data_IF_243351279701
#
_entry.id   IF_243351279701
#
_cell.length_a   1.000
_cell.length_b   1.000
_cell.length_c   1.000
_cell.angle_alpha   90.00
_cell.angle_beta   90.00
_cell.angle_gamma   90.00
#
_symmetry.space_group_name_H-M   'P 1'
#
loop_
_entity.id
_entity.type
_entity.pdbx_description
1 polymer ?
#
# COMPACT_ATOMS: atom_id res chain seq x y z
N UNK A 1 31.58 9.16 34.67
CA UNK A 1 29.86 9.96 34.45
C UNK A 1 29.32 11.01 33.49
N UNK A 2 28.88 10.57 32.29
CA UNK A 2 28.80 11.60 31.53
C UNK A 2 28.31 10.91 30.03
N UNK A 3 27.29 9.66 30.52
CA UNK A 3 26.43 9.39 29.58
C UNK A 3 25.02 8.78 30.38
N UNK A 4 24.24 9.99 30.68
CA UNK A 4 22.94 9.50 31.64
C UNK A 4 21.76 10.76 31.38
N UNK A 5 21.64 11.18 30.09
CA UNK A 5 21.04 12.52 29.57
C UNK A 5 20.33 12.47 28.17
N UNK A 6 19.93 11.17 27.56
CA UNK A 6 19.39 11.34 26.20
C UNK A 6 18.62 10.18 26.20
N UNK A 7 17.49 9.85 27.20
CA UNK A 7 16.92 9.00 27.12
C UNK A 7 15.10 9.30 27.59
N UNK A 8 15.23 10.74 27.33
CA UNK A 8 13.69 11.34 27.85
C UNK A 8 12.79 12.59 27.14
N UNK A 9 13.40 12.22 25.83
CA UNK A 9 12.59 12.80 24.90
C UNK A 9 11.83 12.26 23.80
N UNK A 10 11.26 11.73 24.28
CA UNK A 10 10.62 10.73 23.05
C UNK A 10 9.47 10.32 23.14
N UNK A 11 8.31 10.37 24.20
CA UNK A 11 7.25 10.62 24.82
C UNK A 11 6.34 12.11 24.81
N UNK A 12 5.96 12.65 23.57
CA UNK A 12 4.77 13.61 23.62
C UNK A 12 4.49 14.02 22.36
N UNK A 13 3.61 13.30 21.86
CA UNK A 13 2.85 14.37 20.78
C UNK A 13 1.49 12.55 20.09
N UNK A 14 0.80 12.82 21.65
CA UNK A 14 -0.93 12.45 21.38
C UNK A 14 -1.29 13.53 21.91
N UNK A 15 -1.30 14.50 20.93
CA UNK A 15 -2.60 15.23 21.08
C UNK A 15 -3.99 14.82 20.80
N UNK A 16 -5.01 14.59 21.57
CA UNK A 16 -6.12 13.68 21.54
C UNK A 16 -6.81 15.74 21.29
N UNK A 17 -7.07 15.67 20.33
CA UNK A 17 -8.60 16.63 19.84
C UNK A 17 -9.59 15.73 20.41
N UNK A 18 -10.18 16.36 21.47
CA UNK A 18 -11.97 15.65 21.65
C UNK A 18 -12.94 16.73 20.86
N UNK A 19 -13.63 15.94 19.96
CA UNK A 19 -14.45 16.40 18.66
C UNK A 19 -16.05 16.01 19.35
N UNK A 20 -16.75 16.78 19.89
CA UNK A 20 -18.14 16.69 20.33
C UNK A 20 -18.78 15.60 20.31
N UNK A 21 -19.08 14.58 20.60
CA UNK A 21 -20.27 13.42 20.81
C UNK A 21 -21.51 12.86 19.50
N UNK A 22 -21.53 12.51 18.75
CA UNK A 22 -22.89 12.76 18.39
C UNK A 22 -23.28 11.08 18.69
N UNK A 23 -24.33 11.09 19.82
CA UNK A 23 -25.37 9.69 20.19
C UNK A 23 -25.81 9.48 18.87
N UNK A 24 -25.28 8.44 18.76
CA UNK A 24 -26.37 7.12 17.71
C UNK A 24 -26.80 6.11 18.68
N UNK A 25 -27.95 6.34 18.88
CA UNK A 25 -29.15 5.33 19.67
C UNK A 25 -29.02 4.18 19.01
N UNK A 26 -28.03 3.08 18.71
CA UNK A 26 -28.78 1.68 17.65
C UNK A 26 -29.35 1.17 19.14
N UNK A 27 -30.74 0.89 19.29
CA UNK A 27 -31.19 -0.25 20.20
C UNK A 27 -31.61 -1.71 19.74
N UNK A 28 -30.33 -2.38 19.68
CA UNK A 28 -30.88 -3.52 19.47
C UNK A 28 -31.85 -4.65 20.74
N UNK A 29 -33.09 -5.10 19.98
CA UNK A 29 -34.39 -5.97 20.91
C UNK A 29 -33.43 -7.51 20.52
N UNK A 30 -33.22 -7.75 21.52
CA UNK A 30 -32.55 -9.28 22.18
C UNK A 30 -32.37 -9.22 23.29
N UNK A 31 -33.25 -10.16 24.36
CA UNK A 31 -33.12 -11.41 24.99
C UNK A 31 -32.23 -11.02 26.53
N UNK A 32 -32.42 -10.53 27.29
CA UNK A 32 -32.50 -10.74 28.81
C UNK A 32 -30.87 -10.06 29.85
N UNK A 33 -29.93 -10.52 28.55
CA UNK A 33 -28.58 -9.88 28.77
C UNK A 33 -28.31 -8.19 29.15
N UNK A 34 -28.14 -7.82 29.72
CA UNK A 34 -27.43 -6.65 29.85
C UNK A 34 -27.25 -5.74 28.62
N UNK A 35 -27.89 -4.94 28.01
CA UNK A 35 -27.30 -4.68 26.81
C UNK A 35 -25.98 -3.61 26.67
N UNK A 36 -24.57 -4.21 26.38
CA UNK A 36 -23.49 -3.40 26.45
C UNK A 36 -23.33 -2.14 25.78
N UNK A 37 -23.47 -1.27 26.45
CA UNK A 37 -23.23 0.06 25.37
C UNK A 37 -22.22 0.71 25.13
N UNK A 38 -22.25 0.62 23.44
CA UNK A 38 -21.03 1.01 22.88
C UNK A 38 -21.07 2.66 22.26
N UNK A 39 -20.17 3.20 22.70
CA UNK A 39 -19.51 4.47 22.06
C UNK A 39 -18.64 4.26 20.77
N UNK A 40 -18.64 5.27 19.99
CA UNK A 40 -17.92 5.58 18.73
C UNK A 40 -17.05 7.22 18.97
N UNK A 41 -15.59 6.74 18.90
CA UNK A 41 -14.76 7.17 19.47
C UNK A 41 -13.77 7.68 18.33
N UNK A 42 -13.92 8.67 17.76
CA UNK A 42 -12.66 9.46 16.97
C UNK A 42 -11.27 9.38 16.98
N UNK A 43 -10.35 8.85 16.06
CA UNK A 43 -8.94 8.39 16.39
C UNK A 43 -8.38 9.00 14.95
N UNK A 44 -7.30 9.50 14.70
CA UNK A 44 -6.51 9.49 13.70
C UNK A 44 -5.21 8.95 14.04
N UNK A 45 -5.01 8.37 12.60
CA UNK A 45 -3.78 7.54 12.60
C UNK A 45 -2.77 8.46 11.51
N UNK A 46 -1.13 8.54 11.92
CA UNK A 46 -0.48 9.34 11.00
C UNK A 46 0.77 8.27 10.60
N UNK A 47 1.36 8.07 9.71
CA UNK A 47 2.26 7.45 8.88
C UNK A 47 2.88 7.94 8.35
N UNK A 48 4.28 7.17 7.99
CA UNK A 48 5.29 7.95 6.51
C UNK A 48 5.89 6.33 5.99
N UNK A 49 6.09 6.73 4.55
CA UNK A 49 6.38 5.71 3.61
C UNK A 49 7.23 6.43 2.76
N UNK A 50 8.15 5.86 2.24
CA UNK A 50 9.42 5.89 1.20
C UNK A 50 8.82 5.44 -0.19
N UNK A 51 7.66 4.87 -0.37
CA UNK A 51 7.59 3.85 -1.66
C UNK A 51 5.86 4.95 -2.00
N UNK A 52 6.05 4.62 -3.48
CA UNK A 52 4.40 5.00 -4.01
C UNK A 52 4.37 4.00 -4.79
N UNK A 53 2.61 3.40 -4.38
CA UNK A 53 2.02 1.92 -5.02
C UNK A 53 1.65 2.49 -6.05
N UNK A 54 2.22 1.25 -7.17
CA UNK A 54 1.39 1.65 -8.97
C UNK A 54 -0.15 1.27 -8.45
N UNK A 55 -1.10 2.26 -9.10
CA UNK A 55 -2.55 1.92 -9.44
C UNK A 55 -2.90 2.32 -10.59
N UNK A 56 -4.01 1.33 -11.12
CA UNK A 56 -4.41 1.77 -12.61
C UNK A 56 -4.38 2.74 -13.81
N UNK A 57 -4.26 3.64 -12.61
CA UNK A 57 -3.87 5.03 -12.87
C UNK A 57 -2.96 5.94 -13.58
N UNK A 58 -1.66 4.92 -12.73
CA UNK A 58 -0.89 5.53 -13.06
C UNK A 58 0.09 5.61 -14.34
N UNK A 59 0.14 7.20 -14.91
CA UNK A 59 0.59 7.49 -16.01
C UNK A 59 1.76 6.80 -16.59
N UNK A 60 1.97 6.65 -17.78
CA UNK A 60 2.30 5.97 -18.70
C UNK A 60 3.89 7.40 -18.72
N UNK A 61 4.00 8.31 -18.29
CA UNK A 61 5.02 9.45 -17.88
C UNK A 61 5.40 9.36 -16.64
N UNK A 62 5.11 8.21 -15.72
CA UNK A 62 5.80 7.95 -14.14
C UNK A 62 6.66 6.74 -14.67
N UNK A 63 7.67 6.68 -14.87
CA UNK A 63 8.70 5.35 -14.81
C UNK A 63 10.07 5.89 -14.49
N UNK A 64 10.60 4.54 -14.17
CA UNK A 64 12.13 5.13 -13.63
C UNK A 64 13.12 5.79 -14.34
N UNK A 65 13.63 6.55 -13.88
CA UNK A 65 14.34 7.66 -14.11
C UNK A 65 13.69 8.48 -14.45
N UNK A 66 12.31 8.84 -14.56
CA UNK A 66 11.76 10.75 -15.03
C UNK A 66 11.87 11.16 -13.54
N UNK A 67 11.93 12.84 -14.06
CA UNK A 67 12.33 13.37 -13.06
C UNK A 67 11.01 14.88 -12.62
N UNK A 68 10.77 14.99 -11.39
CA UNK A 68 9.32 15.12 -10.85
C UNK A 68 9.66 16.37 -9.85
N UNK A 69 8.59 17.48 -10.28
CA UNK A 69 9.26 18.57 -8.59
C UNK A 69 8.00 18.15 -8.21
N UNK A 70 8.11 18.08 -6.23
CA UNK A 70 7.54 18.36 -5.63
C UNK A 70 7.01 20.03 -5.10
N UNK A 71 6.16 20.17 -4.63
CA UNK A 71 5.74 21.93 -3.47
C UNK A 71 6.13 21.13 -2.35
N UNK A 72 6.61 21.85 -1.52
CA UNK A 72 6.85 21.75 -0.36
C UNK A 72 5.61 21.98 0.74
N UNK A 73 4.29 22.97 -0.42
CA UNK A 73 3.27 23.48 0.35
C UNK A 73 2.05 22.79 0.58
N UNK A 74 2.30 21.52 -0.27
CA UNK A 74 0.69 20.77 0.04
C UNK A 74 0.62 19.07 0.95
N UNK A 75 0.11 19.10 1.60
CA UNK A 75 -0.24 18.46 2.48
C UNK A 75 -0.46 16.90 1.38
N UNK A 76 -0.99 17.39 0.47
CA UNK A 76 -1.05 15.62 -0.52
C UNK A 76 0.15 15.96 -1.51
N UNK A 77 0.47 14.38 -2.09
CA UNK A 77 1.57 14.23 -2.96
C UNK A 77 0.95 14.77 -4.16
N UNK A 78 1.72 16.25 -4.58
CA UNK A 78 1.44 16.44 -5.88
C UNK A 78 2.67 16.48 -7.02
N UNK A 79 2.87 15.63 -7.35
CA UNK A 79 3.92 15.47 -8.18
C UNK A 79 3.89 16.18 -9.76
N UNK A 80 4.61 17.13 -10.34
CA UNK A 80 4.72 17.74 -11.39
C UNK A 80 5.51 17.28 -12.11
N UNK A 81 5.29 16.67 -13.41
CA UNK A 81 6.12 16.49 -14.10
C UNK A 81 7.35 17.66 -14.52
N UNK A 82 8.76 17.44 -14.85
CA UNK A 82 9.53 18.20 -15.08
C UNK A 82 9.90 17.91 -16.60
N UNK A 83 9.79 18.32 -17.27
CA UNK A 83 10.21 17.62 -19.25
C UNK A 83 10.97 18.25 -19.41
N UNK A 84 11.54 19.60 -19.08
CA UNK A 84 12.35 20.94 -19.72
C UNK A 84 13.81 20.42 -19.48
N UNK A 85 14.17 19.05 -19.54
CA UNK A 85 15.37 18.92 -19.73
C UNK A 85 15.46 18.03 -20.96
N UNK A 86 16.89 18.14 -21.26
CA UNK A 86 17.52 17.03 -22.73
C UNK A 86 17.42 15.88 -21.77
N UNK A 87 17.07 15.23 -23.13
CA UNK A 87 16.70 13.76 -22.64
C UNK A 87 18.69 13.51 -22.46
N UNK A 88 18.41 12.14 -21.34
CA UNK A 88 20.30 11.74 -21.53
C UNK A 88 20.11 10.43 -20.95
N UNK A 89 21.32 9.57 -21.40
CA UNK A 89 21.83 8.14 -20.72
C UNK A 89 21.77 7.92 -19.48
N UNK A 90 20.87 7.28 -18.82
CA UNK A 90 21.26 6.68 -17.51
C UNK A 90 21.98 5.29 -17.70
N UNK A 91 22.38 4.67 -16.43
CA UNK A 91 22.64 3.54 -16.34
C UNK A 91 21.42 3.21 -15.69
N UNK A 92 21.10 1.62 -15.85
CA UNK A 92 19.94 1.26 -15.04
C UNK A 92 20.14 -0.51 -14.88
N UNK A 93 20.47 -0.32 -13.38
CA UNK A 93 20.83 -1.94 -12.73
C UNK A 93 19.87 -2.77 -12.41
N UNK A 94 19.71 -3.45 -11.78
CA UNK A 94 18.89 -4.87 -11.89
C UNK A 94 19.24 -5.32 -10.04
N UNK A 95 18.35 -5.84 -9.04
CA UNK A 95 18.74 -6.85 -8.54
C UNK A 95 19.33 -8.31 -8.33
N UNK A 96 18.81 -8.26 -9.76
CA UNK A 96 19.13 -9.58 -10.18
C UNK A 96 20.43 -9.57 -11.07
N UNK A 97 21.57 -10.89 -10.21
CA UNK A 97 23.02 -10.47 -10.35
C UNK A 97 23.07 -11.47 -11.83
N UNK A 98 21.91 -11.89 -12.77
CA UNK A 98 22.10 -12.65 -14.10
C UNK A 98 21.80 -11.46 -15.15
N UNK A 99 21.39 -10.29 -14.81
CA UNK A 99 20.80 -8.87 -15.80
C UNK A 99 22.04 -7.66 -15.37
N UNK A 100 23.02 -7.82 -16.67
CA UNK A 100 23.99 -6.79 -16.28
C UNK A 100 23.61 -5.22 -16.66
N UNK A 101 23.65 -4.23 -15.67
CA UNK A 101 23.29 -2.70 -16.13
C UNK A 101 23.58 -2.77 -17.56
N UNK A 102 22.66 -1.63 -18.05
CA UNK A 102 22.27 -0.87 -19.41
C UNK A 102 22.50 0.43 -19.23
N UNK A 103 22.86 0.99 -20.02
CA UNK A 103 23.00 2.51 -20.25
C UNK A 103 22.41 2.79 -21.48
N UNK A 104 21.28 3.77 -21.10
CA UNK A 104 19.81 3.88 -21.85
C UNK A 104 19.49 5.06 -21.70
N UNK A 105 18.58 5.92 -22.80
CA UNK A 105 18.03 6.90 -22.70
C UNK A 105 16.58 6.13 -21.88
N UNK A 106 16.31 6.91 -20.36
CA UNK A 106 14.86 6.31 -19.65
C UNK A 106 13.80 6.74 -20.68
N UNK A 107 13.02 5.42 -20.82
CA UNK A 107 11.51 5.43 -21.26
C UNK A 107 10.65 4.44 -21.02
N UNK A 108 9.45 4.66 -20.73
CA UNK A 108 8.45 3.52 -20.28
C UNK A 108 8.76 2.46 -20.81
N UNK A 109 9.18 2.38 -22.55
CA UNK A 109 8.95 1.21 -23.06
C UNK A 109 10.54 0.55 -23.55
N UNK A 110 11.18 1.56 -23.16
CA UNK A 110 12.86 0.92 -22.66
C UNK A 110 13.10 0.40 -21.52
N UNK A 111 12.57 1.38 -20.09
CA UNK A 111 12.83 0.66 -19.04
C UNK A 111 11.59 -1.09 -18.97
N UNK A 112 10.51 -1.04 -19.88
CA UNK A 112 9.64 -2.01 -19.63
C UNK A 112 10.32 -2.69 -20.33
N UNK A 113 10.76 -2.93 -21.73
CA UNK A 113 11.47 -3.88 -22.29
C UNK A 113 13.07 -4.49 -21.39
N UNK A 114 13.78 -3.61 -20.78
CA UNK A 114 14.45 -4.56 -19.76
C UNK A 114 14.39 -4.91 -18.77
N UNK A 115 13.02 -5.00 -18.34
CA UNK A 115 12.31 -5.72 -16.92
C UNK A 115 11.91 -6.72 -17.32
N UNK A 116 11.21 -7.06 -18.69
CA UNK A 116 11.14 -7.95 -19.13
C UNK A 116 12.26 -9.15 -19.47
N UNK A 117 13.63 -8.94 -19.64
CA UNK A 117 14.73 -9.56 -19.53
C UNK A 117 14.68 -10.72 -18.53
N UNK A 118 14.23 -9.95 -17.42
CA UNK A 118 14.85 -10.08 -15.83
C UNK A 118 13.55 -11.53 -15.79
N UNK A 119 13.45 -12.50 -16.56
CA UNK A 119 11.54 -13.18 -15.90
C UNK A 119 12.66 -14.76 -15.15
N UNK A 120 12.02 -14.81 -14.57
CA UNK A 120 12.26 -16.82 -14.17
C UNK A 120 13.44 -16.80 -12.67
N UNK A 121 13.44 -15.89 -12.32
CA UNK A 121 14.62 -15.69 -11.46
C UNK A 121 13.64 -15.43 -10.27
N UNK A 122 14.42 -16.50 -8.99
CA UNK A 122 13.58 -16.07 -7.90
C UNK A 122 13.47 -15.04 -6.96
N UNK A 123 12.08 -14.04 -6.36
CA UNK A 123 11.60 -13.45 -5.52
C UNK A 123 13.07 -13.25 -4.57
N UNK A 124 13.56 -11.94 -4.92
CA UNK A 124 14.49 -11.43 -4.22
C UNK A 124 14.07 -10.73 -2.27
N UNK A 125 12.68 -10.46 -2.24
CA UNK A 125 12.00 -10.30 -1.19
C UNK A 125 10.58 -10.66 -0.90
N UNK A 126 10.45 -11.57 0.00
CA UNK A 126 9.22 -11.89 0.75
C UNK A 126 8.90 -11.47 1.86
N UNK A 127 7.68 -11.02 1.67
CA UNK A 127 6.94 -9.79 2.88
C UNK A 127 5.67 -10.48 3.70
N UNK A 128 5.55 -10.59 4.69
CA UNK A 128 4.32 -10.97 5.18
C UNK A 128 4.05 -10.33 6.71
N UNK A 129 2.62 -9.83 6.57
CA UNK A 129 2.24 -9.40 7.92
C UNK A 129 0.67 -9.36 8.36
N UNK A 130 0.95 -9.78 9.74
CA UNK A 130 -0.48 -9.86 9.93
C UNK A 130 -1.48 -9.31 10.97
N UNK A 131 -2.41 -8.52 10.96
CA UNK A 131 -2.90 -7.17 11.87
C UNK A 131 -4.22 -7.50 12.28
N UNK A 132 -5.08 -6.58 13.02
CA UNK A 132 -6.19 -6.03 13.09
C UNK A 132 -6.64 -4.96 12.51
N UNK A 133 -8.00 -4.25 11.98
CA UNK A 133 -7.98 -3.30 11.64
C UNK A 133 -9.62 -2.89 12.21
N UNK A 134 -9.73 -1.41 12.17
CA UNK A 134 -11.34 -1.05 13.10
C UNK A 134 -12.05 -0.63 11.39
N UNK A 135 -11.70 -0.43 10.58
CA UNK A 135 -12.14 0.51 9.66
C UNK A 135 -10.96 0.26 8.53
N UNK A 136 -11.76 -0.01 7.32
CA UNK A 136 -11.40 -0.20 5.73
C UNK A 136 -10.36 1.00 5.08
N UNK A 137 -10.20 2.36 5.99
CA UNK A 137 -9.16 3.06 5.18
C UNK A 137 -7.97 2.46 5.91
N UNK A 138 -7.84 2.25 6.99
CA UNK A 138 -6.60 1.24 7.42
C UNK A 138 -5.81 0.96 5.89
N UNK A 139 -6.09 0.41 5.15
CA UNK A 139 -5.72 0.04 3.45
C UNK A 139 -5.05 1.31 3.23
N UNK A 140 -5.38 2.62 3.66
CA UNK A 140 -4.42 3.64 3.00
C UNK A 140 -2.82 3.74 3.53
N UNK A 141 -3.25 2.59 4.28
CA UNK A 141 -1.58 2.47 5.05
C UNK A 141 -0.55 1.82 4.05
N UNK A 142 -1.16 0.91 3.54
CA UNK A 142 -0.76 0.07 2.39
C UNK A 142 -0.93 0.07 0.99
N UNK A 143 -1.61 1.26 0.11
CA UNK A 143 -1.64 1.87 -0.91
C UNK A 143 -1.54 3.10 -1.01
N UNK A 144 -1.02 3.92 0.45
CA UNK A 144 -1.20 5.45 0.08
C UNK A 144 -2.52 5.88 -0.06
N UNK A 145 -2.30 6.96 -1.26
CA UNK A 145 -3.51 7.78 -1.55
C UNK A 145 -4.07 7.11 -3.12
N UNK A 146 -3.80 6.22 -3.56
CA UNK A 146 -3.80 5.46 -4.63
C UNK A 146 -5.59 5.57 -4.84
N UNK A 147 -5.93 5.94 -6.10
CA UNK A 147 -7.64 5.74 -6.60
C UNK A 147 -8.27 4.21 -6.54
N UNK A 148 -6.77 3.24 -5.68
CA UNK A 148 -7.44 2.07 -6.05
C UNK A 148 -7.99 1.36 -4.30
N UNK A 149 -7.81 2.37 -3.34
CA UNK A 149 -8.23 2.88 -2.26
C UNK A 149 -9.85 3.24 -2.25
N UNK A 150 -10.12 3.78 -3.34
CA UNK A 150 -11.55 4.57 -3.66
C UNK A 150 -11.80 3.44 -3.98
N UNK A 151 -11.90 2.78 -5.14
CA UNK A 151 -12.39 1.31 -5.17
C UNK A 151 -12.55 0.09 -4.21
N UNK A 152 -11.58 -0.30 -3.66
CA UNK A 152 -11.95 -0.46 -1.99
C UNK A 152 -12.75 -0.24 -1.07
N UNK A 153 -12.99 0.82 -0.89
CA UNK A 153 -13.75 1.87 -0.03
C UNK A 153 -15.00 1.88 -0.40
N UNK A 154 -15.98 1.66 -1.84
CA UNK A 154 -16.90 1.08 -2.58
C UNK A 154 -17.11 -0.03 -2.14
N UNK A 155 -16.67 -0.69 -2.38
CA UNK A 155 -16.99 -1.84 -1.93
C UNK A 155 -17.68 -2.44 -0.94
N UNK A 156 -17.49 -1.76 -0.10
CA UNK A 156 -17.34 -2.23 1.77
C UNK A 156 -17.93 -0.74 2.78
N UNK A 157 -18.06 0.16 1.72
CA UNK A 157 -19.41 1.26 2.31
C UNK A 157 -20.41 0.89 2.41
N UNK A 158 -21.39 1.55 3.68
CA UNK A 158 -22.53 0.98 4.07
C UNK A 158 -23.41 2.24 4.85
N UNK A 159 -23.83 2.94 4.41
CA UNK A 159 -24.83 4.26 4.63
C UNK A 159 -23.59 5.53 5.45
N UNK A 160 -22.30 5.23 4.49
CA UNK A 160 -21.65 6.58 4.38
C UNK A 160 -20.18 5.89 5.64
N UNK A 161 -20.36 4.61 6.25
CA UNK A 161 -19.52 3.86 6.64
C UNK A 161 -18.61 3.00 6.22
N UNK A 162 -17.11 3.40 6.62
CA UNK A 162 -16.28 1.93 6.14
C UNK A 162 -15.46 1.33 7.61
N UNK A 163 -16.10 1.25 8.59
CA UNK A 163 -16.46 0.92 10.08
C UNK A 163 -16.20 -0.93 9.92
N UNK A 164 -15.90 -1.67 10.71
CA UNK A 164 -15.97 -2.81 10.57
C UNK A 164 -17.16 -3.30 11.06
N UNK A 165 -18.21 -4.22 10.13
CA UNK A 165 -19.36 -4.80 11.32
C UNK A 165 -19.42 -5.97 11.73
N UNK A 166 -18.62 -7.00 12.18
CA UNK A 166 -18.27 -7.89 13.08
C UNK A 166 -17.38 -7.95 14.22
N UNK A 167 -17.42 -8.42 15.20
CA UNK A 167 -16.43 -8.71 15.98
C UNK A 167 -14.95 -8.68 15.84
N UNK A 168 -14.69 -9.20 15.17
CA UNK A 168 -13.48 -9.10 14.91
C UNK A 168 -12.96 -9.07 13.91
N UNK A 169 -11.70 -8.53 13.61
CA UNK A 169 -11.34 -8.30 12.23
C UNK A 169 -9.45 -8.86 11.83
N UNK A 170 -9.49 -9.21 10.58
CA UNK A 170 -8.17 -9.90 9.69
C UNK A 170 -7.84 -9.02 8.79
N UNK A 171 -6.38 -8.29 8.68
CA UNK A 171 -5.50 -7.63 8.11
C UNK A 171 -4.65 -8.63 7.14
N UNK A 172 -4.16 -9.18 6.70
CA UNK A 172 -3.20 -9.74 5.30
C UNK A 172 -2.79 -9.24 4.79
N UNK A 173 -1.41 -8.69 4.78
CA UNK A 173 -0.61 -7.87 3.83
C UNK A 173 0.56 -9.12 3.56
N UNK A 174 0.83 -9.15 1.77
CA UNK A 174 1.67 -9.74 1.35
C UNK A 174 2.39 -9.16 0.34
N UNK A 175 4.10 -9.12 0.69
CA UNK A 175 4.42 -8.40 -0.92
C UNK A 175 5.42 -9.39 -1.14
N UNK A 176 5.90 -9.66 -2.39
CA UNK A 176 6.41 -10.59 -2.78
C UNK A 176 7.50 -9.51 -4.43
N UNK A 177 8.64 -9.20 -3.92
CA UNK A 177 9.72 -8.41 -5.08
C UNK A 177 10.36 -9.75 -5.40
N UNK A 178 9.85 -9.58 -6.92
CA UNK A 178 10.87 -10.77 -7.64
C UNK A 178 12.40 -9.77 -8.25
N UNK A 179 12.17 -8.63 -8.57
CA UNK A 179 13.55 -7.75 -8.55
C UNK A 179 12.84 -6.10 -8.81
N UNK A 180 13.50 -5.52 -8.22
CA UNK A 180 13.99 -4.21 -8.21
C UNK A 180 14.86 -3.71 -9.85
N UNK A 181 14.51 -2.68 -10.15
CA UNK A 181 15.69 -1.58 -11.41
C UNK A 181 15.87 -0.39 -10.18
N UNK A 182 16.83 0.02 -10.74
CA UNK A 182 17.56 1.34 -10.19
C UNK A 182 18.10 2.26 -11.10
N UNK A 183 18.07 3.72 -11.39
CA UNK A 183 18.42 4.71 -11.64
C UNK A 183 19.82 4.72 -10.97
N UNK A 184 20.89 5.33 -11.83
CA UNK A 184 22.29 5.58 -11.49
C UNK A 184 22.21 6.89 -11.16
N UNK A 185 22.44 7.49 -9.82
CA UNK A 185 21.82 9.03 -9.34
C UNK A 185 23.36 9.47 -10.16
N UNK A 186 24.22 9.30 -10.23
CA UNK A 186 25.71 10.03 -11.14
C UNK A 186 25.40 10.79 -12.33
N UNK A 187 24.84 9.81 -13.23
CA UNK A 187 24.02 9.95 -14.40
C UNK A 187 23.10 11.21 -14.10
N UNK A 188 22.37 11.57 -13.23
CA UNK A 188 21.40 12.69 -13.05
C UNK A 188 22.33 14.20 -12.24
N UNK A 189 23.17 13.42 -11.28
CA UNK A 189 23.70 14.75 -11.28
C UNK A 189 24.59 15.48 -11.82
N UNK A 190 25.28 14.94 -13.46
CA UNK A 190 26.06 15.28 -14.52
C UNK A 190 25.09 16.09 -15.52
N UNK A 191 23.36 15.46 -15.48
CA UNK A 191 22.84 16.05 -16.32
C UNK A 191 22.13 17.38 -16.01
N UNK A 192 21.80 17.72 -14.73
CA UNK A 192 21.57 18.63 -14.06
C UNK A 192 22.35 19.55 -13.32
N UNK A 193 23.07 20.60 -13.50
CA UNK A 193 23.63 21.42 -13.33
C UNK A 193 23.36 22.36 -12.16
N UNK A 194 23.76 22.50 -11.23
CA UNK A 194 23.72 23.42 -10.35
C UNK A 194 22.87 24.68 -10.38
N UNK A 195 23.13 25.67 -11.33
CA UNK A 195 21.82 26.67 -11.65
C UNK A 195 20.47 26.05 -11.81
N UNK A 196 20.40 24.92 -12.52
CA UNK A 196 19.33 24.50 -13.48
C UNK A 196 18.21 23.65 -12.24
N UNK A 197 18.96 23.13 -11.23
CA UNK A 197 18.76 22.92 -9.93
C UNK A 197 18.45 23.91 -8.74
N UNK A 198 19.02 24.63 -9.04
CA UNK A 198 18.65 26.23 -8.08
C UNK A 198 17.70 27.07 -8.65
N UNK A 199 17.29 27.23 -10.00
CA UNK A 199 16.15 27.88 -10.95
C UNK A 199 14.91 26.95 -10.34
N UNK A 200 15.06 25.48 -10.14
CA UNK A 200 13.79 24.78 -9.91
C UNK A 200 13.69 25.09 -8.47
N UNK A 201 14.41 25.03 -7.44
CA UNK A 201 14.23 25.57 -5.51
C UNK A 201 13.60 27.00 -6.05
N UNK A 202 14.37 28.19 -6.80
CA UNK A 202 13.78 29.29 -6.75
C UNK A 202 12.13 28.85 -7.19
N UNK A 203 11.35 28.70 -7.92
CA UNK A 203 9.99 28.32 -8.51
C UNK A 203 9.54 27.64 -8.05
N UNK A 204 9.85 27.29 -6.34
CA UNK A 204 8.93 26.60 -5.41
C UNK A 204 8.87 24.63 -5.38
N UNK A 205 9.79 24.02 -6.28
CA UNK A 205 9.88 22.97 -6.85
C UNK A 205 11.35 22.09 -6.56
N UNK A 206 10.54 21.12 -5.48
CA UNK A 206 11.98 20.72 -5.18
C UNK A 206 12.13 19.39 -6.06
N UNK A 207 13.39 19.02 -6.65
CA UNK A 207 13.36 18.06 -7.74
C UNK A 207 13.72 16.61 -7.01
N UNK A 208 12.82 15.66 -8.16
CA UNK A 208 13.17 13.88 -7.45
C UNK A 208 13.37 13.43 -9.13
N UNK A 209 13.73 12.04 -8.57
CA UNK A 209 13.80 11.67 -9.70
C UNK A 209 13.30 10.08 -9.08
N UNK A 210 12.49 9.18 -10.44
CA UNK A 210 12.04 7.57 -9.75
C UNK A 210 13.66 7.04 -9.80
N UNK A 211 14.21 6.66 -8.55
CA UNK A 211 15.09 5.98 -8.39
C UNK A 211 14.94 4.70 -8.57
N UNK A 212 13.98 4.09 -8.20
CA UNK A 212 14.02 2.50 -7.97
C UNK A 212 12.22 2.61 -8.59
N UNK A 213 12.11 1.03 -9.13
CA UNK A 213 10.96 0.22 -9.28
C UNK A 213 11.07 -0.89 -8.91
N UNK A 214 10.03 -1.00 -8.25
CA UNK A 214 9.82 -2.94 -7.94
C UNK A 214 8.90 -3.61 -8.28
N UNK A 215 9.25 -5.06 -9.16
CA UNK A 215 8.37 -5.53 -10.04
C UNK A 215 8.22 -7.00 -8.73
N UNK A 216 7.28 -7.30 -9.25
CA UNK A 216 6.58 -8.50 -8.12
C UNK A 216 5.39 -8.65 -8.13
N UNK A 217 4.43 -8.66 -6.77
CA UNK A 217 2.89 -8.60 -6.50
C UNK A 217 2.95 -7.94 -4.83
N UNK A 218 1.96 -7.71 -4.98
CA UNK A 218 1.04 -6.99 -3.58
C UNK A 218 -0.12 -7.00 -3.11
N UNK A 219 -0.20 -7.83 -2.25
CA UNK A 219 -2.01 -8.26 -2.02
C UNK A 219 -2.09 -8.05 -0.54
N UNK A 220 -3.01 -7.84 -0.04
CA UNK A 220 -4.02 -7.14 1.26
C UNK A 220 -5.47 -8.05 0.77
N UNK A 221 -5.36 -8.92 2.20
CA UNK A 221 -6.71 -9.81 2.62
C UNK A 221 -6.63 -8.76 3.54
N UNK A 222 -8.74 -8.56 3.94
CA UNK A 222 -9.05 -7.68 4.97
C UNK A 222 -10.63 -8.71 5.26
N UNK A 223 -10.32 -8.84 6.37
CA UNK A 223 -11.46 -10.22 6.43
C UNK A 223 -12.34 -9.67 7.70
N UNK A 224 -13.44 -9.54 7.95
CA UNK A 224 -14.65 -9.25 9.13
C UNK A 224 -15.20 -10.93 9.31
N UNK A 225 -15.04 -10.99 10.79
CA UNK A 225 -15.60 -12.09 11.22
C UNK A 225 -16.19 -12.63 12.66
N UNK A 226 -17.79 -12.81 12.60
CA UNK A 226 -17.70 -13.03 14.51
C UNK A 226 -17.10 -14.12 15.16
N UNK A 227 -16.07 -14.76 14.38
CA UNK A 227 -15.00 -15.78 14.88
C UNK A 227 -13.79 -15.08 15.52
N UNK A 228 -12.86 -15.23 16.18
CA UNK A 228 -11.93 -14.81 16.49
C UNK A 228 -10.85 -15.00 15.58
N UNK A 229 -10.06 -13.74 15.62
CA UNK A 229 -9.39 -13.52 14.14
C UNK A 229 -8.41 -14.63 13.73
N UNK A 230 -7.82 -15.97 14.47
CA UNK A 230 -6.95 -16.87 14.49
C UNK A 230 -7.90 -17.44 13.29
N UNK A 231 -8.39 -17.55 13.78
CA UNK A 231 -9.76 -18.40 13.12
C UNK A 231 -10.10 -18.48 11.82
N UNK A 232 -10.33 -17.09 11.78
CA UNK A 232 -10.46 -16.63 10.02
C UNK A 232 -9.57 -16.90 9.74
N UNK A 233 -8.25 -16.50 10.21
CA UNK A 233 -6.51 -16.62 9.27
C UNK A 233 -6.41 -18.08 8.95
N UNK A 234 -6.85 -18.81 9.88
CA UNK A 234 -6.32 -20.44 9.52
C UNK A 234 -7.04 -21.12 8.50
N UNK A 235 -8.88 -20.61 8.29
CA UNK A 235 -9.53 -20.92 7.10
C UNK A 235 -9.13 -20.33 6.02
N UNK A 236 -8.54 -19.53 5.72
CA UNK A 236 -8.44 -18.23 4.30
C UNK A 236 -6.99 -19.12 4.57
N UNK A 237 -6.10 -19.73 4.98
CA UNK A 237 -4.82 -20.15 4.62
C UNK A 237 -4.88 -21.60 4.22
N UNK A 238 -6.00 -22.52 4.53
CA UNK A 238 -6.16 -23.53 4.36
C UNK A 238 -6.72 -23.49 2.71
N UNK A 239 -7.21 -22.38 2.59
CA UNK A 239 -7.99 -22.05 1.55
C UNK A 239 -7.12 -21.51 0.48
N UNK A 240 -6.21 -21.11 1.04
CA UNK A 240 -4.64 -20.87 -0.06
C UNK A 240 -3.95 -21.91 -0.19
N UNK A 241 -3.43 -22.89 0.45
CA UNK A 241 -2.85 -24.23 0.08
C UNK A 241 -3.70 -25.41 -0.19
N UNK A 242 -4.86 -25.20 -0.61
CA UNK A 242 -5.59 -26.53 -0.83
C UNK A 242 -6.19 -27.20 0.10
N UNK A 243 -6.09 -26.84 1.63
CA UNK A 243 -6.26 -27.81 2.92
C UNK A 243 -7.95 -28.38 2.95
N UNK A 244 -8.32 -29.18 3.51
CA UNK A 244 -9.62 -29.51 3.72
C UNK A 244 -9.86 -28.94 4.89
N UNK A 245 -11.32 -28.16 4.77
CA UNK A 245 -12.29 -27.75 5.08
C UNK A 245 -12.57 -28.68 6.20
N UNK A 246 -12.96 -28.45 7.75
CA UNK A 246 -13.90 -28.71 8.50
C UNK A 246 -15.25 -27.91 8.63
N UNK A 247 -16.39 -28.80 9.57
CA UNK A 247 -17.32 -28.15 9.64
C UNK A 247 -17.40 -26.72 10.55
N UNK A 248 -16.41 -26.99 11.04
CA UNK A 248 -15.94 -25.80 11.94
C UNK A 248 -15.22 -24.40 10.93
N UNK A 249 -14.56 -24.82 10.39
CA UNK A 249 -13.80 -24.30 8.99
C UNK A 249 -15.35 -22.93 8.43
N UNK A 250 -15.96 -24.36 7.82
CA UNK A 250 -17.39 -23.58 7.12
C UNK A 250 -18.44 -22.43 7.88
N UNK A 251 -18.46 -23.48 9.62
CA UNK A 251 -19.36 -21.64 10.02
C UNK A 251 -18.08 -20.91 10.30
N UNK A 252 -17.24 -21.03 9.97
CA UNK A 252 -16.49 -19.56 10.51
C UNK A 252 -16.60 -18.73 8.96
N UNK A 253 -16.33 -19.32 7.69
CA UNK A 253 -16.45 -18.59 6.65
C UNK A 253 -17.91 -18.15 6.12
N UNK A 254 -18.90 -19.20 6.45
CA UNK A 254 -20.23 -18.38 6.53
C UNK A 254 -20.91 -17.18 7.36
N UNK A 255 -20.28 -16.90 8.82
CA UNK A 255 -20.16 -15.68 9.49
C UNK A 255 -18.76 -14.61 8.99
N UNK A 256 -18.46 -14.37 7.90
CA UNK A 256 -17.54 -13.88 7.82
C UNK A 256 -17.64 -12.81 6.12
N UNK A 257 -16.83 -11.80 6.21
CA UNK A 257 -16.35 -11.08 4.62
C UNK A 257 -15.15 -11.13 4.73
N UNK A 258 -14.78 -11.07 3.18
CA UNK A 258 -13.38 -11.55 2.76
C UNK A 258 -13.49 -9.95 1.48
N UNK A 259 -12.25 -8.97 1.77
CA UNK A 259 -11.85 -7.89 0.19
C UNK A 259 -10.83 -8.66 0.20
N UNK A 260 -10.39 -8.74 -1.25
CA UNK A 260 -8.91 -8.87 -1.82
C UNK A 260 -8.76 -7.70 -2.36
N UNK A 261 -7.28 -7.30 -2.49
CA UNK A 261 -6.74 -6.55 -3.15
C UNK A 261 -5.19 -7.17 -3.15
N UNK A 262 -5.21 -7.28 -5.11
CA UNK A 262 -4.10 -7.70 -5.85
C UNK A 262 -3.57 -6.69 -6.79
N UNK A 263 -2.51 -6.23 -6.70
CA UNK A 263 -1.76 -5.67 -7.73
C UNK A 263 -0.37 -6.62 -7.87
N UNK A 264 -0.28 -6.09 -9.24
CA UNK A 264 1.27 -7.30 -9.40
C UNK A 264 2.07 -6.34 -11.42
N UNK A 265 2.30 -7.23 -12.02
CA UNK A 265 2.92 -6.79 -12.86
C UNK A 265 1.96 -6.22 -14.36
N UNK A 266 0.74 -6.50 -14.20
CA UNK A 266 -0.68 -5.82 -15.19
C UNK A 266 -0.97 -5.23 -14.92
N UNK A 267 -1.68 -3.78 -15.59
CA UNK A 267 -2.31 -2.93 -15.71
C UNK A 267 -3.35 -2.81 -14.73
N UNK A 268 -4.50 -3.56 -14.58
CA UNK A 268 -5.39 -3.42 -13.67
C UNK A 268 -4.97 -4.51 -12.43
N UNK A 269 -5.39 -3.56 -11.53
CA UNK A 269 -5.51 -4.57 -9.87
C UNK A 269 -6.72 -5.29 -10.22
N UNK A 270 -7.10 -6.24 -9.03
CA UNK A 270 -7.79 -7.49 -8.79
C UNK A 270 -8.31 -7.35 -7.20
N UNK A 271 -9.91 -6.03 -7.34
CA UNK A 271 -10.33 -5.47 -6.55
C UNK A 271 -11.74 -6.50 -5.74
N UNK A 272 -11.69 -7.51 -5.54
CA UNK A 272 -13.33 -7.95 -4.76
C UNK A 272 -13.33 -8.14 -3.39
N UNK A 273 -14.87 -8.18 -3.24
CA UNK A 273 -15.65 -8.95 -1.98
C UNK A 273 -16.41 -9.85 -2.12
N UNK A 274 -16.32 -10.85 -0.84
CA UNK A 274 -17.02 -12.09 -0.60
C UNK A 274 -17.81 -12.19 0.59
N UNK A 275 -18.71 -12.39 0.65
CA UNK A 275 -19.80 -13.09 2.19
C UNK A 275 -20.15 -14.07 2.00
N UNK A 276 -19.83 -15.43 3.10
CA UNK A 276 -20.22 -16.46 3.18
C UNK A 276 -19.58 -17.56 2.74
N UNK A 277 -19.50 -18.62 2.75
CA UNK A 277 -18.94 -20.02 2.43
C UNK A 277 -18.61 -19.92 1.04
N UNK A 278 -19.30 -20.11 0.13
CA UNK A 278 -19.03 -20.33 -0.85
C UNK A 278 -18.79 -19.75 -1.77
N UNK A 279 -19.23 -18.25 -1.41
CA UNK A 279 -18.58 -16.92 -2.28
C UNK A 279 -16.59 -16.62 -1.68
N UNK A 280 -16.55 -16.98 -0.73
CA UNK A 280 -15.32 -16.77 -0.19
C UNK A 280 -14.41 -17.99 -0.86
N UNK A 281 -14.66 -19.16 -0.83
CA UNK A 281 -14.01 -20.19 -1.60
C UNK A 281 -13.56 -20.06 -2.88
N UNK A 282 -14.97 -18.97 -3.88
CA UNK A 282 -14.51 -18.85 -5.05
C UNK A 282 -13.74 -17.69 -5.38
N UNK A 283 -13.88 -17.01 -4.41
CA UNK A 283 -13.20 -15.62 -4.47
C UNK A 283 -11.46 -16.10 -4.17
N UNK A 284 -11.00 -16.71 -3.29
CA UNK A 284 -10.08 -17.14 -2.74
C UNK A 284 -9.29 -18.10 -4.40
N UNK A 285 -10.77 -19.14 -4.79
CA UNK A 285 -9.79 -19.00 -6.20
C UNK A 285 -9.93 -18.22 -7.14
N UNK A 286 -11.02 -17.51 -7.48
CA UNK A 286 -10.33 -16.18 -8.48
C UNK A 286 -9.33 -15.24 -8.41
N UNK A 287 -8.58 -14.82 -6.84
CA UNK A 287 -7.44 -14.72 -6.61
C UNK A 287 -6.00 -15.12 -6.83
N UNK A 288 -6.55 -16.58 -6.51
CA UNK A 288 -5.29 -17.59 -6.87
C UNK A 288 -4.94 -17.63 -8.26
N UNK A 289 -6.20 -17.57 -9.47
CA UNK A 289 -5.87 -17.66 -10.55
C UNK A 289 -5.40 -16.11 -10.86
N UNK A 290 -5.71 -15.17 -10.85
CA UNK A 290 -5.13 -13.48 -10.70
C UNK A 290 -3.90 -13.50 -10.37
N UNK A 291 -3.53 -13.95 -9.11
CA UNK A 291 -2.05 -14.10 -8.46
C UNK A 291 -0.92 -14.51 -9.62
N UNK A 292 -1.51 -15.95 -10.23
CA UNK A 292 -0.29 -16.69 -11.21
C UNK A 292 -0.36 -15.23 -12.92
N UNK A 293 -1.33 -14.76 -13.01
CA UNK A 293 -1.15 -14.28 -14.02
C UNK A 293 -0.34 -12.83 -13.66
N UNK A 294 -0.73 -12.53 -12.66
CA UNK A 294 -0.02 -10.96 -12.28
C UNK A 294 1.47 -11.11 -11.63
N UNK A 295 1.97 -12.31 -11.22
CA UNK A 295 3.38 -12.79 -10.51
C UNK A 295 4.12 -12.78 -12.18
N UNK A 296 3.62 -13.75 -13.57
CA UNK A 296 4.21 -13.85 -14.40
C UNK A 296 4.03 -12.59 -15.60
N UNK A 297 4.00 -11.45 -14.98
CA UNK A 297 3.94 -10.19 -15.56
C UNK A 297 4.60 -9.13 -15.19
N UNK A 298 5.92 -8.59 -16.42
CA UNK A 298 6.18 -7.47 -15.43
C UNK A 298 6.26 -6.21 -16.48
N UNK A 299 5.00 -6.22 -16.96
CA UNK A 299 4.58 -5.04 -17.71
C UNK A 299 4.54 -2.95 -17.26
N UNK A 300 4.07 -3.87 -15.94
CA UNK A 300 4.35 -2.59 -14.78
C UNK A 300 5.07 -2.82 -13.79
N UNK A 301 5.78 -2.34 -13.25
CA UNK A 301 5.92 -2.23 -11.40
C UNK A 301 5.13 -2.27 -10.87
N UNK A 302 5.20 -2.69 -9.52
CA UNK A 302 4.48 -2.33 -8.09
C UNK A 302 4.31 -1.56 -7.57
N UNK A 303 5.14 -1.25 -7.35
CA UNK A 303 5.78 0.25 -6.65
C UNK A 303 7.29 1.06 -7.11
N UNK A 304 7.42 2.29 -6.50
CA UNK A 304 8.28 3.58 -7.20
C UNK A 304 9.08 3.74 -5.82
N UNK A 305 10.42 4.38 -5.84
CA UNK A 305 10.96 4.84 -4.78
C UNK A 305 11.15 6.59 -5.46
N UNK A 306 11.73 7.71 -4.84
CA UNK A 306 11.75 8.95 -5.40
C UNK A 306 13.08 9.52 -5.03
N UNK A 307 14.31 9.48 -5.51
CA UNK A 307 15.66 9.78 -4.84
C UNK A 307 15.22 11.76 -5.12
N UNK A 308 15.89 12.39 -3.87
CA UNK A 308 15.86 14.33 -3.86
C UNK A 308 17.18 14.52 -5.17
N UNK A 309 17.27 14.90 -5.97
CA UNK A 309 18.39 15.60 -6.86
C UNK A 309 19.25 16.41 -5.88
N UNK A 310 18.84 17.21 -4.62
CA UNK A 310 19.45 17.95 -4.01
C UNK A 310 20.13 17.89 -2.75
N UNK A 311 19.19 16.68 -2.37
CA UNK A 311 19.90 15.80 -0.84
C UNK A 311 20.28 14.49 -0.83
N UNK A 312 20.06 13.77 -2.44
CA UNK A 312 20.45 12.54 -2.16
C UNK A 312 19.80 11.27 -1.23
N UNK A 313 19.01 12.11 -0.56
CA UNK A 313 17.73 11.05 0.47
C UNK A 313 16.67 10.71 -0.69
N UNK A 314 16.27 9.34 0.02
CA UNK A 314 14.63 9.32 -0.59
C UNK A 314 13.63 9.97 -0.35
N UNK A 315 12.80 10.24 -0.60
CA UNK A 315 11.46 10.80 -0.50
C UNK A 315 10.45 10.62 0.13
N UNK A 316 10.81 10.88 1.90
CA UNK A 316 9.44 10.28 2.22
C UNK A 316 8.09 11.12 2.84
N UNK A 317 7.05 10.48 2.82
CA UNK A 317 5.37 11.09 2.59
C UNK A 317 5.00 10.94 3.96
N UNK A 318 4.00 11.94 4.11
CA UNK A 318 3.40 11.71 5.63
C UNK A 318 1.64 11.68 5.35
N UNK A 319 0.93 10.55 5.83
CA UNK A 319 -0.10 10.23 5.39
C UNK A 319 -0.94 10.55 6.46
N UNK A 320 -1.76 10.73 6.76
CA UNK A 320 -2.76 10.08 8.09
C UNK A 320 -4.29 10.10 7.73
N UNK A 321 -5.33 9.38 8.69
CA UNK A 321 -6.18 9.49 7.84
C UNK A 321 -7.04 8.79 9.15
N UNK A 322 -8.61 9.37 9.51
CA UNK A 322 -9.39 9.28 10.73
C UNK A 322 -10.17 8.50 10.50
N UNK A 323 -10.48 8.00 11.64
CA UNK A 323 -11.51 6.36 11.62
C UNK A 323 -11.95 6.21 13.16
N UNK A 324 -13.39 6.00 12.88
CA UNK A 324 -14.19 5.34 14.21
C UNK A 324 -13.73 4.08 15.14
N UNK A 325 -13.52 3.96 16.51
CA UNK A 325 -13.65 2.78 17.10
C UNK A 325 -14.87 3.14 17.96
N UNK A 326 -15.01 1.42 18.13
CA UNK A 326 -15.90 1.15 18.97
C UNK A 326 -15.85 0.61 20.02
N UNK A 327 -15.67 1.27 21.33
CA UNK A 327 -15.13 1.57 22.76
C UNK A 327 -16.50 0.59 23.59
N UNK A 328 -16.41 -0.14 24.38
CA UNK A 328 -17.75 -0.48 25.17
C UNK A 328 -17.78 1.10 26.50
N UNK A 329 -18.87 1.23 26.54
CA UNK A 329 -18.93 2.62 27.53
C UNK A 329 -19.25 1.46 29.00
N UNK A 330 -17.85 1.93 29.74
CA UNK A 330 -17.92 1.57 31.02
C UNK A 330 -18.96 1.70 32.12
#
# INVERSE_FOLDING_TARGET
>A
MKYLFLLLLSICFLSSCDKEDSDFDAREIGDGTMAKRYQFVGRSVGFSVSQIYVDGTTNKNFYLGTVWGLKDTTPQLKLTSLRNYKPFKSTISSTQPTLAPIRIIPGFDAVRAFAKKSKGEPAVLKQSSVGAFFDYRAIRYHLNNSPDVDSVLKLVRHHDSTTIKRANSLLLRREHITFSLHADLKDYEQAFSKDALGKLKKSGYNPYYVSSVNYGTHSIMMGESDFPRGDLKNVLEKLLYNQFLTKTDETVLNRSDVLVYLRGGRQTSFIRRATGLDAIKKLVIDYKNELELQQNSFDYPISYSLGNLNSYGDLKFWYSYDFLVREEKE
#
